data_IF_463427767074
#
_entry.id   IF_463427767074
#
_cell.length_a   1.000
_cell.length_b   1.000
_cell.length_c   1.000
_cell.angle_alpha   90.00
_cell.angle_beta   90.00
_cell.angle_gamma   90.00
#
_symmetry.space_group_name_H-M   'P 1'
#
loop_
_entity.id
_entity.type
_entity.pdbx_description
1 polymer ?
#
# COMPACT_ATOMS: atom_id res chain seq x y z
N UNK A 1 -20.22 31.43 -60.79
CA UNK A 1 -21.62 30.90 -60.98
C UNK A 1 -21.25 29.39 -60.46
N UNK A 2 -22.26 29.20 -58.92
CA UNK A 2 -21.85 27.90 -58.68
C UNK A 2 -22.53 26.59 -59.23
N UNK A 3 -22.34 25.04 -59.28
CA UNK A 3 -21.88 24.53 -57.69
C UNK A 3 -21.09 24.05 -57.48
N UNK A 4 -20.60 23.52 -56.45
CA UNK A 4 -20.73 22.51 -55.19
C UNK A 4 -22.19 21.67 -55.38
N UNK A 5 -21.23 20.40 -55.05
CA UNK A 5 -21.54 18.73 -55.05
C UNK A 5 -22.30 19.05 -53.06
N UNK A 6 -23.69 18.99 -52.71
CA UNK A 6 -24.34 18.38 -51.89
C UNK A 6 -24.63 16.98 -51.82
N UNK A 7 -24.57 16.47 -50.31
CA UNK A 7 -25.22 15.50 -50.07
C UNK A 7 -24.23 13.65 -50.10
N UNK A 8 -24.03 13.92 -49.30
CA UNK A 8 -23.91 12.43 -48.54
C UNK A 8 -24.45 12.57 -47.02
N UNK A 9 -25.64 12.10 -46.56
CA UNK A 9 -26.87 12.18 -45.01
C UNK A 9 -26.10 10.41 -45.64
N UNK A 10 -26.27 10.26 -44.07
CA UNK A 10 -25.55 8.93 -43.29
C UNK A 10 -26.85 8.64 -43.12
N UNK A 11 -27.46 7.11 -43.29
CA UNK A 11 -28.40 6.81 -42.65
C UNK A 11 -28.85 6.36 -41.21
N UNK A 12 -30.14 6.54 -40.80
CA UNK A 12 -30.10 6.31 -38.92
C UNK A 12 -30.19 5.25 -38.92
N UNK A 13 -29.88 5.28 -37.26
CA UNK A 13 -29.77 4.33 -36.51
C UNK A 13 -31.27 3.45 -36.32
N UNK A 14 -31.06 1.85 -35.99
CA UNK A 14 -31.42 0.99 -35.22
C UNK A 14 -30.62 0.27 -33.88
N UNK A 15 -30.93 0.74 -32.76
CA UNK A 15 -30.07 0.15 -31.68
C UNK A 15 -31.57 -0.53 -31.29
N UNK A 16 -32.10 -2.12 -31.09
CA UNK A 16 -32.76 -2.54 -29.76
C UNK A 16 -32.57 -2.30 -28.87
N UNK A 17 -33.03 -1.76 -27.68
CA UNK A 17 -32.87 -1.85 -26.14
C UNK A 17 -32.71 -3.59 -25.85
N UNK A 18 -31.58 -4.39 -25.54
CA UNK A 18 -31.11 -5.92 -25.17
C UNK A 18 -31.62 -5.59 -23.82
N UNK A 19 -32.74 -5.78 -23.07
CA UNK A 19 -32.64 -5.60 -21.32
C UNK A 19 -31.57 -6.88 -21.13
N UNK A 20 -30.82 -6.03 -19.86
CA UNK A 20 -29.86 -7.29 -19.09
C UNK A 20 -30.18 -6.96 -17.67
N UNK A 21 -31.02 -7.32 -17.32
CA UNK A 21 -31.31 -7.21 -16.17
C UNK A 21 -30.95 -8.20 -15.06
N UNK A 22 -30.07 -7.72 -14.34
CA UNK A 22 -29.66 -8.50 -13.14
C UNK A 22 -27.88 -8.48 -12.76
N UNK A 23 -27.58 -6.78 -12.37
CA UNK A 23 -26.41 -6.88 -10.93
C UNK A 23 -27.36 -6.17 -9.90
N UNK A 24 -27.26 -7.48 -8.99
CA UNK A 24 -27.91 -7.20 -7.74
C UNK A 24 -27.30 -6.04 -6.88
N UNK A 25 -28.04 -4.81 -6.56
CA UNK A 25 -28.02 -3.77 -5.67
C UNK A 25 -27.32 -4.38 -4.47
N UNK A 26 -25.70 -4.69 -4.03
CA UNK A 26 -25.88 -4.70 -2.39
C UNK A 26 -26.06 -3.61 -1.92
N UNK A 27 -26.89 -4.55 -0.60
CA UNK A 27 -27.21 -3.20 -0.08
C UNK A 27 -26.21 -2.39 0.97
N UNK A 28 -26.43 -1.22 0.92
CA UNK A 28 -25.40 0.04 1.38
C UNK A 28 -24.61 -0.48 2.30
N UNK A 29 -25.16 -1.25 3.46
CA UNK A 29 -24.71 -1.88 4.52
C UNK A 29 -23.65 -3.11 4.05
N UNK A 30 -23.85 -3.87 2.86
CA UNK A 30 -23.11 -5.07 2.68
C UNK A 30 -21.82 -4.26 1.61
N UNK A 31 -22.08 -3.50 1.08
CA UNK A 31 -21.02 -2.58 0.27
C UNK A 31 -19.77 -1.82 1.87
N UNK A 32 -20.74 -1.23 2.92
CA UNK A 32 -19.88 -0.97 3.93
C UNK A 32 -18.96 -1.77 4.70
N UNK A 33 -19.79 -3.41 4.82
CA UNK A 33 -19.49 -3.90 5.46
C UNK A 33 -17.83 -4.56 4.45
N UNK A 34 -18.27 -4.84 3.38
CA UNK A 34 -16.98 -5.42 2.67
C UNK A 34 -15.95 -4.43 2.67
N UNK A 35 -16.13 -2.81 2.55
CA UNK A 35 -15.16 -2.25 3.25
C UNK A 35 -14.91 -2.00 4.03
N UNK A 36 -15.12 -2.60 5.14
CA UNK A 36 -14.31 -2.75 6.67
C UNK A 36 -13.66 -3.91 6.62
N UNK A 37 -13.88 -4.43 5.86
CA UNK A 37 -13.34 -5.80 5.81
C UNK A 37 -11.76 -5.62 5.28
N UNK A 38 -11.68 -5.13 4.32
CA UNK A 38 -10.69 -4.80 3.39
C UNK A 38 -9.49 -3.86 4.23
N UNK A 39 -10.44 -2.39 4.45
CA UNK A 39 -9.67 -1.34 5.45
C UNK A 39 -9.22 -2.00 6.74
N UNK A 40 -9.52 -3.47 7.14
CA UNK A 40 -9.18 -4.13 8.12
C UNK A 40 -7.54 -5.09 8.23
N UNK A 41 -8.56 -5.93 6.94
CA UNK A 41 -7.63 -6.41 6.12
C UNK A 41 -5.91 -5.53 5.55
N UNK A 42 -6.08 -4.08 5.29
CA UNK A 42 -5.06 -3.89 4.89
C UNK A 42 -4.19 -2.93 5.71
N UNK A 43 -4.50 -2.77 7.18
CA UNK A 43 -4.03 -2.50 8.02
C UNK A 43 -3.30 -3.38 8.56
N UNK A 44 -3.89 -4.53 9.40
CA UNK A 44 -3.62 -5.74 10.39
C UNK A 44 -2.82 -6.58 9.50
N UNK A 45 -3.00 -6.61 7.89
CA UNK A 45 -2.26 -7.38 7.31
C UNK A 45 -0.45 -6.27 6.85
N UNK A 46 -0.59 -5.21 7.00
CA UNK A 46 0.23 -4.45 7.07
C UNK A 46 1.07 -4.70 8.57
N UNK A 47 0.28 -4.63 9.42
CA UNK A 47 1.08 -4.77 10.97
C UNK A 47 1.69 -5.60 10.78
N UNK A 48 1.07 -7.65 10.16
CA UNK A 48 1.17 -8.62 10.90
C UNK A 48 2.49 -9.24 9.73
N UNK A 49 2.60 -8.56 8.24
CA UNK A 49 3.63 -8.22 7.48
C UNK A 49 4.88 -7.94 7.76
N UNK A 50 4.77 -6.71 8.86
CA UNK A 50 6.09 -6.21 9.51
C UNK A 50 6.67 -7.24 10.47
N UNK A 51 5.65 -7.32 11.38
CA UNK A 51 5.84 -8.35 12.77
C UNK A 51 6.18 -9.82 12.61
N UNK A 52 5.77 -10.58 11.69
CA UNK A 52 6.52 -11.91 10.86
C UNK A 52 7.38 -11.85 10.29
N UNK A 53 7.69 -10.21 9.32
CA UNK A 53 8.73 -10.30 8.41
C UNK A 53 10.00 -10.01 9.36
N UNK A 54 9.85 -9.07 10.56
CA UNK A 54 10.89 -8.87 11.45
C UNK A 54 11.24 -10.37 11.98
N UNK A 55 10.18 -10.94 12.53
CA UNK A 55 10.85 -12.22 13.11
C UNK A 55 11.13 -13.51 12.38
N UNK A 56 11.30 -13.19 10.56
CA UNK A 56 11.63 -14.30 9.87
C UNK A 56 13.36 -13.83 9.30
N UNK A 57 13.80 -12.91 10.04
CA UNK A 57 15.57 -12.04 10.34
C UNK A 57 15.65 -13.08 10.99
N UNK A 58 15.69 -14.26 11.94
CA UNK A 58 15.85 -15.57 12.53
C UNK A 58 16.57 -16.47 11.91
N UNK A 59 16.33 -16.21 10.34
CA UNK A 59 17.14 -17.12 9.30
C UNK A 59 16.10 -18.15 9.50
N UNK A 60 14.40 -18.61 9.75
CA UNK A 60 13.84 -19.64 9.55
C UNK A 60 13.27 -19.82 8.61
N UNK A 61 12.93 -21.15 7.88
CA UNK A 61 12.33 -21.67 7.10
C UNK A 61 10.79 -21.49 7.20
N UNK A 62 9.90 -21.68 6.69
CA UNK A 62 8.58 -21.81 6.58
C UNK A 62 8.22 -22.56 7.84
N UNK A 63 8.17 -23.63 7.70
CA UNK A 63 7.93 -24.63 8.82
C UNK A 63 8.53 -24.34 10.24
N UNK A 64 9.95 -23.40 10.48
CA UNK A 64 10.23 -23.03 11.77
C UNK A 64 9.40 -21.70 11.92
N UNK A 65 9.40 -20.79 11.08
CA UNK A 65 8.88 -19.48 11.25
C UNK A 65 7.11 -19.60 12.19
N UNK A 66 6.58 -20.59 11.61
CA UNK A 66 4.96 -20.93 11.91
C UNK A 66 4.78 -21.90 13.51
N UNK A 67 5.84 -22.32 13.66
CA UNK A 67 6.45 -22.88 15.02
C UNK A 67 6.69 -21.26 16.04
N UNK A 68 7.74 -20.76 14.96
CA UNK A 68 7.80 -19.32 16.33
C UNK A 68 6.46 -18.55 16.68
N UNK A 69 5.86 -17.93 15.32
CA UNK A 69 4.71 -17.59 15.70
C UNK A 69 3.75 -18.32 16.33
N UNK A 70 3.60 -19.66 16.49
CA UNK A 70 2.53 -20.12 17.38
C UNK A 70 3.24 -20.12 19.13
N UNK A 71 4.71 -20.08 19.02
CA UNK A 71 5.42 -19.79 20.71
C UNK A 71 5.33 -18.83 21.23
N UNK A 72 4.92 -17.30 20.08
CA UNK A 72 4.87 -16.23 20.43
C UNK A 72 3.37 -15.80 21.84
N UNK A 73 3.88 -14.94 22.12
CA UNK A 73 2.38 -14.30 23.12
C UNK A 73 2.23 -13.23 22.74
N UNK A 74 3.15 -12.46 21.37
CA UNK A 74 3.01 -11.15 20.91
C UNK A 74 3.94 -11.09 19.47
N UNK A 75 3.41 -10.80 18.71
CA UNK A 75 3.70 -10.33 16.89
C UNK A 75 4.28 -9.06 17.42
N UNK A 76 5.30 -8.49 17.49
CA UNK A 76 6.18 -7.03 17.96
C UNK A 76 6.38 -6.39 16.19
N UNK A 77 5.67 -5.04 16.38
CA UNK A 77 5.94 -4.55 14.93
C UNK A 77 7.24 -3.73 14.95
N UNK A 78 7.65 -2.86 13.67
CA UNK A 78 9.30 -1.90 13.59
C UNK A 78 8.12 -0.67 13.51
N UNK A 79 9.16 0.24 12.83
CA UNK A 79 9.02 1.29 12.06
C UNK A 79 7.83 1.68 11.16
N UNK A 80 7.76 0.82 10.29
CA UNK A 80 6.72 -0.35 9.43
C UNK A 80 5.78 0.59 9.76
N UNK A 81 5.09 0.09 11.00
CA UNK A 81 3.84 -0.46 11.20
C UNK A 81 3.62 0.99 12.45
N UNK A 82 4.69 1.40 12.96
CA UNK A 82 4.82 2.55 13.81
C UNK A 82 4.11 3.93 12.81
N UNK A 83 5.01 3.66 11.79
CA UNK A 83 4.53 4.55 10.83
C UNK A 83 3.23 4.81 10.10
N UNK A 84 2.84 3.92 9.61
CA UNK A 84 1.14 3.42 9.21
C UNK A 84 0.24 3.81 10.35
N UNK A 85 0.66 3.76 11.46
CA UNK A 85 -0.09 4.26 12.50
C UNK A 85 -0.08 5.47 12.69
N UNK A 86 0.76 6.52 12.72
CA UNK A 86 0.94 8.05 12.29
C UNK A 86 0.18 8.40 11.35
N UNK A 87 0.15 7.89 10.35
CA UNK A 87 -0.39 8.23 8.98
C UNK A 87 -1.94 8.01 9.27
N UNK A 88 -2.47 7.09 9.69
CA UNK A 88 -3.47 6.90 9.81
C UNK A 88 -4.33 7.86 10.66
N UNK A 89 -3.26 7.92 11.82
CA UNK A 89 -3.70 8.72 12.90
C UNK A 89 -4.14 10.27 12.59
N UNK A 90 -2.89 10.79 11.58
CA UNK A 90 -2.76 12.45 10.85
C UNK A 90 -4.03 12.11 9.88
N UNK A 91 -4.67 10.86 9.47
CA UNK A 91 -5.69 11.26 8.25
C UNK A 91 -6.68 11.41 8.73
N UNK A 92 -7.16 10.68 10.06
CA UNK A 92 -8.58 9.87 10.74
C UNK A 92 -8.37 11.35 11.38
N UNK A 93 -7.68 12.06 12.28
CA UNK A 93 -8.13 13.59 13.22
C UNK A 93 -8.14 14.63 12.11
N UNK A 94 -7.43 14.71 10.93
CA UNK A 94 -7.66 16.31 9.74
C UNK A 94 -8.70 15.69 9.26
N UNK A 95 -9.20 14.54 8.59
CA UNK A 95 -10.08 14.21 7.50
C UNK A 95 -9.39 14.11 6.16
N UNK A 96 -7.95 14.63 6.01
CA UNK A 96 -7.80 14.80 4.77
C UNK A 96 -5.82 14.80 4.82
N UNK A 97 -5.07 14.27 3.65
CA UNK A 97 -3.26 14.62 4.28
C UNK A 97 -3.61 16.19 3.94
N UNK A 98 -2.49 16.30 5.61
CA UNK A 98 -1.72 17.59 5.62
C UNK A 98 -0.49 16.93 6.04
N UNK A 99 1.08 17.28 5.15
CA UNK A 99 2.10 17.10 5.68
C UNK A 99 2.81 17.91 6.74
N UNK A 100 2.11 19.02 7.45
CA UNK A 100 2.76 19.74 8.70
C UNK A 100 2.22 18.53 9.63
N UNK A 101 1.04 18.51 9.44
CA UNK A 101 -0.10 17.55 10.82
C UNK A 101 0.74 16.47 10.71
N UNK A 102 1.08 15.57 9.52
CA UNK A 102 1.63 14.13 9.47
C UNK A 102 2.83 14.46 10.01
N UNK A 103 3.72 15.41 9.82
CA UNK A 103 4.85 15.53 10.16
C UNK A 103 5.62 15.21 11.71
N UNK A 104 4.47 16.47 12.24
CA UNK A 104 4.23 16.44 13.63
C UNK A 104 4.30 15.10 14.31
N UNK A 105 2.68 14.20 13.69
CA UNK A 105 2.07 13.55 14.41
C UNK A 105 3.53 11.81 14.62
N UNK A 106 4.19 12.01 12.93
CA UNK A 106 5.44 11.24 13.00
C UNK A 106 6.58 11.56 14.02
N UNK A 107 6.80 13.02 14.25
CA UNK A 107 7.97 13.15 14.71
C UNK A 107 7.38 12.68 16.82
N UNK A 108 6.10 12.99 17.00
CA UNK A 108 5.91 12.85 18.43
C UNK A 108 5.89 11.11 18.64
N UNK A 109 5.42 10.17 17.81
CA UNK A 109 5.47 8.74 17.95
C UNK A 109 6.99 7.86 17.52
N UNK A 110 7.62 8.96 17.09
CA UNK A 110 9.09 8.73 17.22
C UNK A 110 9.84 9.04 18.40
N UNK A 111 9.40 10.10 19.32
CA UNK A 111 9.76 10.87 20.57
C UNK A 111 9.29 9.81 21.57
N UNK A 112 8.06 8.95 21.62
CA UNK A 112 7.37 7.94 22.13
C UNK A 112 8.56 6.71 22.36
N UNK A 113 8.46 6.45 21.01
CA UNK A 113 8.80 4.98 20.75
C UNK A 113 10.35 5.08 19.80
N UNK A 114 11.28 5.96 20.16
CA UNK A 114 12.63 5.66 19.39
C UNK A 114 13.37 4.03 18.91
N UNK A 115 12.83 3.43 19.80
CA UNK A 115 13.73 1.89 19.46
C UNK A 115 12.99 1.43 18.28
N UNK A 116 12.21 1.84 17.98
CA UNK A 116 11.61 0.51 16.73
C UNK A 116 12.00 0.10 15.25
N UNK A 117 12.81 0.72 14.86
CA UNK A 117 13.75 0.54 14.33
C UNK A 117 14.07 1.21 12.97
N UNK A 118 13.76 2.50 12.98
CA UNK A 118 13.69 3.74 12.33
C UNK A 118 15.21 4.01 11.45
N UNK A 119 15.31 3.80 10.44
CA UNK A 119 16.82 4.29 9.86
C UNK A 119 17.06 5.58 10.16
N UNK A 120 18.38 6.33 10.19
CA UNK A 120 18.85 7.70 10.38
C UNK A 120 17.91 8.69 9.25
N UNK A 121 17.36 8.25 8.26
CA UNK A 121 16.62 9.35 7.87
C UNK A 121 15.51 9.92 8.98
N UNK A 122 14.46 9.76 9.41
CA UNK A 122 13.12 10.29 9.80
C UNK A 122 13.64 10.76 11.20
N UNK A 123 14.86 10.24 11.92
CA UNK A 123 15.07 10.91 13.30
C UNK A 123 15.81 11.96 12.62
N UNK A 124 16.67 12.40 11.81
CA UNK A 124 17.58 13.36 11.22
C UNK A 124 16.45 14.29 10.77
N UNK A 125 15.64 13.91 10.09
CA UNK A 125 14.34 15.18 9.43
C UNK A 125 13.73 15.53 10.71
N UNK A 126 13.62 14.67 12.08
CA UNK A 126 12.73 15.40 12.83
C UNK A 126 13.50 16.68 14.12
N UNK A 127 14.87 15.92 13.86
CA UNK A 127 15.66 17.02 14.36
C UNK A 127 16.20 18.15 14.11
N UNK A 128 16.19 18.07 12.38
CA UNK A 128 16.52 19.27 11.56
C UNK A 128 14.92 20.21 11.34
N UNK A 129 13.90 19.29 11.96
CA UNK A 129 12.58 20.58 12.11
C UNK A 129 12.93 21.35 13.16
N UNK A 130 12.92 20.38 14.23
CA UNK A 130 12.96 20.78 15.83
C UNK A 130 14.02 21.91 16.01
N UNK A 131 15.17 21.74 15.52
CA UNK A 131 16.27 22.88 15.81
C UNK A 131 16.75 24.00 15.04
N UNK A 132 16.18 23.29 13.76
CA UNK A 132 16.64 24.64 12.88
C UNK A 132 14.94 25.60 12.07
N UNK A 133 13.96 24.65 12.75
CA UNK A 133 12.29 25.52 12.12
C UNK A 133 12.46 25.20 10.62
N UNK A 134 13.02 24.18 9.97
CA UNK A 134 13.17 23.79 8.79
C UNK A 134 11.45 23.01 8.70
N UNK A 135 10.46 23.07 7.41
CA UNK A 135 10.16 22.20 6.84
C UNK A 135 10.14 20.76 6.85
N UNK A 136 8.95 19.86 7.28
CA UNK A 136 9.50 18.42 7.03
C UNK A 136 9.89 17.93 5.69
N UNK A 137 9.47 18.62 4.51
CA UNK A 137 9.83 18.41 3.02
C UNK A 137 10.95 19.36 3.03
N UNK A 138 11.76 20.63 3.16
CA UNK A 138 12.79 20.82 3.26
C UNK A 138 13.81 19.69 3.86
N UNK A 139 13.83 19.80 5.09
CA UNK A 139 14.22 18.81 6.11
C UNK A 139 14.79 17.59 5.11
N UNK A 140 13.74 16.80 4.53
CA UNK A 140 13.60 15.50 3.85
C UNK A 140 14.31 15.71 2.55
N UNK A 141 14.33 16.70 1.85
CA UNK A 141 15.11 17.05 0.47
C UNK A 141 16.78 17.25 0.65
N UNK A 142 16.86 17.85 1.87
CA UNK A 142 18.22 18.20 2.55
C UNK A 142 19.10 16.58 2.47
N UNK A 143 18.34 16.08 2.92
CA UNK A 143 19.02 14.34 3.10
C UNK A 143 19.78 14.35 1.99
N UNK A 144 20.98 13.31 1.94
CA UNK A 144 21.31 12.59 0.96
C UNK A 144 22.47 13.32 -0.13
N UNK A 145 22.72 14.61 0.15
CA UNK A 145 23.18 15.57 -0.94
C UNK A 145 22.29 16.17 -1.60
N UNK A 146 21.46 16.71 -1.01
CA UNK A 146 20.38 17.31 -1.39
C UNK A 146 19.09 16.95 -2.41
N UNK A 147 19.23 15.23 -2.55
CA UNK A 147 18.69 14.70 -3.22
C UNK A 147 16.93 13.98 -2.62
N UNK A 148 17.37 13.91 -1.38
CA UNK A 148 16.45 13.46 -0.16
C UNK A 148 16.84 11.77 -0.51
N UNK A 149 15.57 10.75 0.28
CA UNK A 149 15.68 9.42 0.54
C UNK A 149 15.17 8.61 -0.57
N UNK A 150 15.37 7.72 -1.63
CA UNK A 150 14.85 6.40 -2.08
C UNK A 150 14.89 5.64 -1.31
N UNK A 151 14.96 5.36 -0.39
CA UNK A 151 14.03 4.18 0.67
C UNK A 151 13.29 4.17 0.39
N UNK A 152 12.71 2.50 0.86
CA UNK A 152 11.32 2.05 1.12
C UNK A 152 10.31 2.67 2.17
N UNK A 153 11.22 3.38 2.69
CA UNK A 153 10.12 3.74 4.18
C UNK A 153 8.58 4.85 3.95
N UNK A 154 8.71 5.44 2.86
CA UNK A 154 7.54 5.97 2.29
C UNK A 154 6.48 4.55 2.05
N UNK A 155 6.94 3.87 1.39
CA UNK A 155 6.16 2.88 0.63
C UNK A 155 5.46 1.76 1.55
N UNK A 156 6.42 1.41 2.95
CA UNK A 156 6.16 0.30 3.98
C UNK A 156 5.22 0.95 4.45
N UNK A 157 4.44 2.15 4.92
CA UNK A 157 3.70 3.04 5.85
C UNK A 157 2.66 3.25 4.42
N UNK A 158 2.57 3.17 3.53
CA UNK A 158 1.39 3.94 2.64
C UNK A 158 -0.02 3.14 2.84
N UNK A 159 -0.48 1.99 3.12
CA UNK A 159 -1.67 1.79 3.37
C UNK A 159 -2.90 2.16 3.89
N UNK A 160 -2.63 3.08 4.80
CA UNK A 160 -3.51 4.34 5.20
C UNK A 160 -4.07 5.33 3.59
N UNK A 161 -3.37 5.79 2.80
CA UNK A 161 -3.33 6.67 1.55
C UNK A 161 -3.84 5.44 1.08
N UNK A 162 -3.45 4.38 0.56
CA UNK A 162 -4.13 3.28 -0.42
C UNK A 162 -5.71 2.94 0.00
N UNK A 163 -5.75 3.13 1.39
CA UNK A 163 -7.28 2.42 1.80
C UNK A 163 -8.16 3.81 1.66
N UNK A 164 -7.95 4.93 2.31
CA UNK A 164 -8.32 6.23 2.13
C UNK A 164 -9.02 7.02 1.03
N UNK A 165 -8.18 6.58 0.32
CA UNK A 165 -8.38 7.51 -0.91
C UNK A 165 -8.48 6.64 -2.22
N UNK A 166 -9.10 5.63 -2.07
CA UNK A 166 -8.64 4.57 -3.29
C UNK A 166 -9.57 4.68 -4.40
N UNK A 167 -10.71 5.69 -4.70
CA UNK A 167 -11.59 5.85 -5.06
C UNK A 167 -11.22 7.44 -5.51
N UNK A 168 -10.06 8.42 -5.42
CA UNK A 168 -9.97 9.19 -5.26
C UNK A 168 -9.36 9.83 -6.74
N UNK A 169 -9.22 10.44 -7.63
CA UNK A 169 -8.68 10.97 -8.93
C UNK A 169 -7.13 11.66 -8.69
N UNK A 170 -6.71 11.68 -7.72
CA UNK A 170 -5.54 12.64 -7.17
C UNK A 170 -4.66 11.91 -6.49
N UNK A 171 -5.04 10.05 -6.03
CA UNK A 171 -4.61 9.45 -5.47
C UNK A 171 -2.49 9.55 -5.36
N UNK A 172 -2.28 9.78 -6.49
CA UNK A 172 -0.58 10.11 -6.73
C UNK A 172 0.07 11.33 -5.87
N UNK A 173 -1.00 12.65 -6.10
CA UNK A 173 -0.21 13.33 -5.15
C UNK A 173 -0.67 13.15 -3.74
N UNK A 174 -1.56 12.27 -3.24
CA UNK A 174 -2.21 12.06 -1.87
C UNK A 174 -0.59 11.18 -1.45
N UNK A 175 -0.26 10.15 -2.39
CA UNK A 175 1.12 9.39 -2.09
C UNK A 175 2.36 10.56 -1.93
N UNK A 176 2.45 11.82 -2.92
CA UNK A 176 3.26 12.25 -2.87
C UNK A 176 3.48 13.54 -1.74
N UNK A 177 2.28 13.93 -1.08
CA UNK A 177 2.31 14.81 -0.27
C UNK A 177 2.61 13.82 1.34
N UNK A 178 2.07 12.32 1.62
CA UNK A 178 2.50 11.63 2.55
C UNK A 178 4.25 11.27 2.55
N UNK A 179 4.56 10.48 0.99
CA UNK A 179 6.08 10.50 1.28
C UNK A 179 6.99 11.88 1.47
N UNK A 180 6.49 12.86 1.11
CA UNK A 180 7.28 13.94 0.68
C UNK A 180 7.85 14.55 2.38
N UNK A 181 7.20 14.47 3.56
CA UNK A 181 7.19 14.48 4.97
C UNK A 181 8.84 13.85 5.17
N UNK A 182 9.12 12.34 4.71
CA UNK A 182 10.59 11.92 4.76
C UNK A 182 10.90 11.35 3.77
N UNK A 183 10.63 11.06 2.40
CA UNK A 183 11.24 10.66 1.24
C UNK A 183 10.64 12.20 -0.01
N UNK A 184 12.34 12.84 -0.11
CA UNK A 184 11.65 13.38 -1.36
C UNK A 184 12.07 13.19 -2.62
N UNK A 185 12.87 12.41 -2.99
CA UNK A 185 13.78 11.36 -3.86
C UNK A 185 12.35 11.41 -4.98
N UNK A 186 12.90 11.19 -6.33
CA UNK A 186 11.51 11.25 -7.44
C UNK A 186 10.95 9.85 -6.80
N UNK A 187 11.79 8.74 -6.94
CA UNK A 187 11.88 6.83 -7.25
C UNK A 187 11.27 6.68 -6.13
N UNK A 188 11.26 7.11 -4.45
CA UNK A 188 11.04 7.01 -3.18
C UNK A 188 9.49 7.80 -3.49
N UNK A 189 9.16 8.58 -3.99
CA UNK A 189 7.80 8.90 -3.89
C UNK A 189 6.89 8.59 -4.69
N UNK A 190 7.78 7.89 -5.92
CA UNK A 190 6.44 7.01 -7.19
C UNK A 190 6.46 5.33 -6.63
N UNK A 191 7.71 5.07 -6.12
CA UNK A 191 7.39 3.93 -5.43
C UNK A 191 6.15 3.30 -4.27
N UNK A 192 5.90 4.83 -3.79
CA UNK A 192 5.16 4.58 -2.55
C UNK A 192 4.11 4.75 -3.31
N UNK A 193 3.42 5.68 -4.19
CA UNK A 193 2.19 5.87 -5.35
C UNK A 193 2.23 4.78 -5.88
N UNK A 194 2.85 3.75 -6.67
CA UNK A 194 1.96 2.67 -7.29
C UNK A 194 1.72 1.67 -6.26
N UNK A 195 2.61 1.41 -5.28
CA UNK A 195 2.11 0.90 -4.34
C UNK A 195 0.57 1.43 -3.79
N UNK A 196 0.62 2.22 -3.33
CA UNK A 196 -0.71 2.78 -2.86
C UNK A 196 -2.03 2.89 -4.19
N UNK A 197 -1.40 2.55 -5.37
CA UNK A 197 -2.18 2.62 -6.28
C UNK A 197 -2.91 1.28 -6.24
N UNK A 198 -1.85 -0.01 -6.11
CA UNK A 198 -2.26 -1.38 -5.74
C UNK A 198 -3.16 -1.91 -4.64
N UNK A 199 -2.96 -0.77 -3.60
CA UNK A 199 -3.80 -1.46 -2.40
C UNK A 199 -5.35 -0.39 -3.01
N UNK A 200 -5.39 0.68 -3.93
CA UNK A 200 -6.48 1.06 -3.83
C UNK A 200 -7.26 -0.09 -5.20
N UNK A 201 -6.88 -0.46 -5.38
CA UNK A 201 -7.42 -1.07 -6.75
C UNK A 201 -7.90 -3.12 -5.98
N UNK A 202 -7.05 -2.80 -4.91
CA UNK A 202 -7.25 -4.27 -4.52
C UNK A 202 -8.84 -4.05 -3.55
N UNK A 203 -8.64 -3.01 -2.95
CA UNK A 203 -9.87 -2.69 -2.40
C UNK A 203 -11.14 -2.66 -3.28
N UNK A 204 -11.51 -2.51 -4.12
CA UNK A 204 -12.36 -2.39 -5.04
C UNK A 204 -12.77 -3.70 -6.07
N UNK A 205 -11.63 -4.69 -5.76
CA UNK A 205 -12.55 -6.17 -6.80
C UNK A 205 -12.55 -7.08 -5.41
N UNK A 206 -13.07 -7.99 -6.03
CA UNK A 206 -13.82 -9.22 -5.56
C UNK A 206 -12.94 -10.43 -5.27
N UNK A 207 -12.77 -10.78 -3.97
CA UNK A 207 -11.91 -11.62 -3.85
C UNK A 207 -12.61 -13.26 -4.42
N UNK A 208 -14.06 -13.26 -4.61
CA UNK A 208 -14.61 -14.16 -5.25
C UNK A 208 -14.66 -14.78 -6.01
N UNK A 209 -13.98 -13.13 -7.24
CA UNK A 209 -13.95 -13.68 -8.84
C UNK A 209 -12.11 -13.76 -9.22
N UNK A 210 -12.39 -14.28 -10.21
CA UNK A 210 -10.48 -14.79 -10.63
C UNK A 210 -10.20 -12.89 -10.58
N UNK A 211 -8.88 -12.75 -9.90
CA UNK A 211 -8.28 -12.18 -9.82
C UNK A 211 -7.59 -11.73 -11.50
N UNK A 212 -7.77 -10.31 -11.46
CA UNK A 212 -7.72 -9.31 -13.24
C UNK A 212 -6.28 -9.32 -13.47
N UNK A 213 -5.33 -10.27 -13.50
CA UNK A 213 -3.88 -10.17 -13.68
C UNK A 213 -3.21 -9.25 -14.56
N UNK A 214 -3.76 -9.20 -15.76
CA UNK A 214 -3.48 -8.17 -16.93
C UNK A 214 -3.95 -6.75 -16.48
N UNK A 215 -5.12 -6.43 -16.63
CA UNK A 215 -5.05 -4.93 -16.43
C UNK A 215 -5.35 -4.34 -15.03
N UNK A 216 -4.74 -5.54 -13.87
CA UNK A 216 -4.01 -5.30 -12.28
C UNK A 216 -2.32 -4.62 -13.04
N UNK A 217 -1.73 -5.71 -13.66
CA UNK A 217 -0.49 -5.12 -13.39
C UNK A 217 0.18 -4.32 -15.05
N UNK A 218 -0.86 -3.98 -16.24
CA UNK A 218 -0.55 -3.28 -16.59
C UNK A 218 -0.97 -2.10 -16.29
N UNK A 219 -1.74 -1.67 -15.39
CA UNK A 219 -2.15 -0.11 -14.48
C UNK A 219 -1.16 0.26 -13.76
N UNK A 220 -0.25 -1.04 -12.77
CA UNK A 220 0.64 -0.66 -12.27
C UNK A 220 1.87 0.11 -13.18
N UNK A 221 1.80 0.00 -13.90
CA UNK A 221 2.98 -0.35 -15.36
C UNK A 221 2.55 1.62 -15.70
N UNK A 222 1.33 1.84 -15.88
CA UNK A 222 0.91 3.11 -16.37
C UNK A 222 0.57 4.21 -15.02
N UNK A 223 0.62 3.88 -13.96
CA UNK A 223 0.75 4.60 -12.68
C UNK A 223 1.88 5.02 -12.44
N UNK A 224 2.97 3.55 -13.13
CA UNK A 224 4.86 4.50 -12.53
C UNK A 224 4.77 5.85 -13.47
N UNK A 225 5.66 6.68 -12.30
CA UNK A 225 6.15 8.44 -13.42
C UNK A 225 7.52 7.82 -13.44
N UNK A 226 8.34 7.30 -12.89
CA UNK A 226 9.45 7.38 -13.15
C UNK A 226 9.78 5.98 -13.67
N UNK A 227 11.17 5.84 -14.64
CA UNK A 227 11.40 4.85 -15.76
C UNK A 227 11.73 3.76 -14.42
N UNK A 228 12.62 4.34 -13.56
CA UNK A 228 13.07 2.70 -12.64
C UNK A 228 12.09 1.98 -12.32
N UNK A 229 10.75 2.71 -11.68
CA UNK A 229 9.56 2.14 -10.90
C UNK A 229 9.15 1.58 -12.31
N UNK A 230 8.53 2.16 -12.94
CA UNK A 230 7.95 1.49 -14.41
C UNK A 230 9.05 0.32 -14.85
N UNK A 231 9.88 0.16 -15.55
CA UNK A 231 10.79 -0.92 -15.69
C UNK A 231 10.62 -2.15 -14.76
N UNK A 232 10.93 -1.86 -13.38
CA UNK A 232 10.50 -2.95 -12.72
C UNK A 232 8.93 -3.13 -12.56
N UNK A 233 7.79 -2.81 -12.72
CA UNK A 233 6.70 -2.80 -12.74
C UNK A 233 6.77 -3.59 -13.96
N UNK A 234 7.22 -3.26 -15.03
CA UNK A 234 7.63 -4.04 -16.67
C UNK A 234 8.28 -5.57 -16.43
N UNK A 235 9.15 -5.47 -15.46
CA UNK A 235 10.07 -6.76 -15.06
C UNK A 235 9.26 -7.64 -14.19
N UNK A 236 8.17 -7.40 -13.36
CA UNK A 236 7.74 -7.65 -12.48
C UNK A 236 6.36 -8.68 -13.08
N UNK A 237 5.46 -8.00 -14.15
CA UNK A 237 4.29 -8.52 -14.91
C UNK A 237 5.62 -9.70 -16.04
N UNK A 238 6.62 -9.51 -16.35
CA UNK A 238 7.29 -10.45 -17.11
C UNK A 238 7.43 -11.40 -16.46
N UNK A 239 8.04 -11.44 -15.00
CA UNK A 239 8.45 -12.60 -14.08
C UNK A 239 6.81 -13.41 -13.58
N UNK A 240 5.64 -13.13 -13.55
CA UNK A 240 4.31 -13.47 -13.15
C UNK A 240 4.35 -14.23 -14.69
N UNK A 241 4.18 -13.84 -15.79
CA UNK A 241 3.92 -14.61 -16.74
C UNK A 241 4.71 -15.79 -17.30
N UNK A 242 6.03 -15.47 -16.98
CA UNK A 242 7.36 -16.47 -17.26
C UNK A 242 7.36 -17.79 -16.20
N UNK A 243 6.83 -17.79 -15.00
CA UNK A 243 6.35 -18.60 -14.08
C UNK A 243 7.46 -18.76 -13.24
N UNK A 244 8.55 -17.34 -13.30
CA UNK A 244 9.54 -17.69 -12.62
C UNK A 244 9.66 -17.70 -11.33
N UNK A 245 10.39 -18.82 -10.41
CA UNK A 245 10.08 -18.80 -8.73
C UNK A 245 10.22 -17.99 -8.04
N UNK A 246 9.75 -17.66 -6.80
CA UNK A 246 9.95 -15.87 -5.89
C UNK A 246 11.66 -16.45 -5.47
N UNK A 247 12.63 -16.68 -5.21
CA UNK A 247 13.90 -17.21 -5.23
C UNK A 247 15.04 -16.02 -6.64
N UNK A 248 14.37 -16.71 -7.63
CA UNK A 248 14.86 -16.44 -8.67
C UNK A 248 14.70 -14.33 -9.13
N UNK A 249 13.30 -14.19 -9.15
CA UNK A 249 12.24 -13.06 -8.50
C UNK A 249 12.92 -12.40 -7.64
N UNK A 250 13.11 -12.61 -6.60
CA UNK A 250 14.02 -11.60 -5.74
C UNK A 250 15.30 -11.42 -5.72
N UNK A 251 16.02 -12.00 -6.89
CA UNK A 251 17.32 -11.88 -7.39
C UNK A 251 17.38 -10.66 -8.06
N UNK A 252 16.30 -10.62 -8.74
CA UNK A 252 16.05 -9.74 -9.84
C UNK A 252 15.63 -8.62 -9.73
N UNK A 253 14.23 -8.60 -8.85
CA UNK A 253 13.32 -7.19 -8.27
C UNK A 253 14.48 -6.70 -8.19
N UNK A 254 15.66 -7.17 -7.18
CA UNK A 254 16.34 -6.84 -6.21
C UNK A 254 15.81 -7.44 -4.90
N UNK A 255 17.00 -6.92 -3.39
CA UNK A 255 16.45 -7.21 -1.95
C UNK A 255 17.24 -6.18 -1.23
N UNK A 256 17.26 -4.77 -1.67
CA UNK A 256 17.59 -3.85 -1.01
C UNK A 256 16.62 -2.94 -0.02
N UNK A 257 16.70 -2.27 1.02
CA UNK A 257 16.02 -0.77 1.12
C UNK A 257 15.64 0.21 0.39
N UNK A 258 16.07 0.15 -0.82
CA UNK A 258 15.66 1.30 -2.17
C UNK A 258 14.39 0.86 -2.48
N UNK A 259 13.24 1.31 -2.33
CA UNK A 259 12.31 1.06 -3.06
C UNK A 259 11.88 0.40 -4.42
N UNK A 260 12.81 0.82 -5.39
CA UNK A 260 12.92 0.11 -6.77
C UNK A 260 13.67 -0.87 -6.47
N UNK A 261 13.94 -1.65 -4.93
CA UNK A 261 14.59 -2.97 -5.16
C UNK A 261 14.14 -3.80 -4.02
N UNK A 262 12.80 -3.49 -3.41
CA UNK A 262 12.04 -4.20 -2.39
C UNK A 262 10.34 -4.18 -2.89
N UNK A 263 9.90 -2.44 -2.83
CA UNK A 263 8.70 -2.67 -3.18
C UNK A 263 8.51 -3.53 -4.51
N UNK A 264 8.81 -4.22 -5.95
CA UNK A 264 8.85 -4.45 -6.83
C UNK A 264 8.28 -6.12 -6.29
N UNK A 265 9.16 -7.01 -5.23
CA UNK A 265 8.90 -7.64 -5.22
C UNK A 265 8.02 -8.39 -4.30
N UNK A 266 7.64 -7.27 -3.32
CA UNK A 266 6.29 -7.25 -2.67
C UNK A 266 5.21 -7.37 -3.37
N UNK A 267 5.01 -6.94 -4.80
CA UNK A 267 4.06 -6.74 -5.41
C UNK A 267 4.03 -8.30 -6.27
N UNK A 268 5.17 -8.36 -6.48
CA UNK A 268 5.32 -9.64 -7.00
C UNK A 268 4.65 -11.28 -6.37
N UNK A 269 5.35 -11.04 -4.80
CA UNK A 269 4.65 -11.98 -4.30
C UNK A 269 3.27 -11.84 -3.92
N UNK A 270 2.33 -10.69 -3.84
CA UNK A 270 1.14 -10.43 -4.24
C UNK A 270 0.75 -11.12 -5.33
N UNK A 271 1.30 -10.95 -6.94
CA UNK A 271 0.48 -11.32 -7.80
C UNK A 271 0.62 -12.88 -8.22
N UNK A 272 1.56 -13.24 -7.69
CA UNK A 272 2.19 -15.10 -7.03
C UNK A 272 1.00 -15.21 -6.29
N UNK A 273 0.37 -14.95 -5.67
CA UNK A 273 -0.48 -15.90 -4.15
C UNK A 273 -1.49 -14.74 -4.19
N UNK A 274 -2.56 -14.34 -5.34
CA UNK A 274 -3.69 -13.37 -4.77
C UNK A 274 -4.70 -14.00 -3.92
N UNK A 275 -4.77 -15.38 -4.15
CA UNK A 275 -5.97 -15.85 -3.13
C UNK A 275 -5.16 -16.45 -1.80
N UNK A 276 -4.31 -16.25 -1.24
CA UNK A 276 -3.65 -16.95 -0.13
C UNK A 276 -2.83 -15.87 0.48
N UNK A 277 -3.96 -15.18 1.90
CA UNK A 277 -2.69 -14.16 2.71
C UNK A 277 -1.53 -14.74 2.99
N UNK A 278 -1.37 -16.17 3.31
CA UNK A 278 -0.37 -16.75 4.05
C UNK A 278 0.94 -16.94 2.96
N UNK A 279 0.63 -17.28 2.01
CA UNK A 279 1.48 -17.81 1.17
C UNK A 279 2.00 -16.46 0.44
N UNK A 280 1.47 -15.40 0.26
CA UNK A 280 1.71 -13.89 -0.15
C UNK A 280 2.14 -13.59 0.92
N UNK A 281 2.32 -13.59 2.11
CA UNK A 281 3.43 -13.31 3.35
C UNK A 281 4.56 -14.06 3.50
N UNK A 282 4.36 -15.58 3.12
CA UNK A 282 5.85 -16.37 3.38
C UNK A 282 6.65 -16.12 2.36
N UNK A 283 6.02 -15.94 0.67
CA UNK A 283 6.60 -15.38 -0.46
C UNK A 283 7.29 -14.07 -0.04
N UNK A 284 6.75 -13.07 0.13
CA UNK A 284 7.75 -11.87 0.56
C UNK A 284 8.87 -12.14 1.80
N UNK A 285 8.69 -12.72 2.77
CA UNK A 285 9.90 -12.81 3.60
C UNK A 285 10.80 -13.79 3.34
N UNK A 286 10.66 -15.16 2.76
CA UNK A 286 11.71 -16.31 3.36
C UNK A 286 12.77 -15.94 2.09
N UNK A 287 12.81 -15.20 0.97
CA UNK A 287 13.46 -14.55 -0.08
C UNK A 287 15.14 -13.90 0.02
N UNK A 288 14.93 -13.36 1.55
CA UNK A 288 15.74 -12.39 1.78
C UNK A 288 15.48 -10.78 1.23
N UNK A 289 16.64 -9.79 1.98
CA UNK A 289 16.13 -8.34 1.68
C UNK A 289 15.91 -7.94 3.07
N UNK A 290 14.63 -7.12 2.86
CA UNK A 290 14.09 -6.26 4.13
C UNK A 290 12.41 -7.09 4.18
N UNK A 291 13.06 -8.14 5.43
CA UNK A 291 12.02 -8.97 5.48
C UNK A 291 10.63 -8.28 5.73
N UNK A 292 10.61 -7.58 7.02
CA UNK A 292 9.79 -6.92 7.45
C UNK A 292 9.05 -5.77 6.17
N UNK A 293 9.55 -4.78 5.63
CA UNK A 293 9.29 -3.92 4.74
C UNK A 293 8.68 -5.28 3.80
N UNK A 294 9.23 -5.92 3.10
CA UNK A 294 8.48 -6.62 2.06
C UNK A 294 7.23 -7.15 2.76
N UNK A 295 7.19 -7.55 3.69
CA UNK A 295 5.90 -8.34 4.71
C UNK A 295 5.10 -7.31 4.49
N UNK A 296 4.73 -6.26 5.14
CA UNK A 296 4.12 -4.81 5.25
C UNK A 296 3.86 -4.52 4.19
N UNK A 297 4.21 -4.40 2.80
CA UNK A 297 3.84 -3.93 1.61
C UNK A 297 3.20 -5.36 1.13
N UNK A 298 3.84 -6.15 1.15
CA UNK A 298 2.96 -7.26 0.21
C UNK A 298 1.46 -7.42 0.66
N UNK A 299 1.14 -7.86 2.22
CA UNK A 299 0.25 -8.04 3.10
C UNK A 299 -0.79 -6.71 3.09
N UNK A 300 -0.05 -5.74 3.00
CA UNK A 300 -0.95 -4.65 3.00
C UNK A 300 -2.48 -4.65 1.47
N UNK A 301 -1.72 -4.79 0.25
CA UNK A 301 -2.13 -4.91 -0.70
C UNK A 301 -2.97 -6.32 -0.51
N UNK A 302 -2.28 -7.76 -0.32
CA UNK A 302 -3.50 -9.01 -0.10
C UNK A 302 -4.53 -8.76 1.07
N UNK A 303 -4.22 -7.79 2.00
CA UNK A 303 -5.74 -8.07 2.96
C UNK A 303 -6.44 -6.88 2.20
N UNK A 304 -6.05 -5.74 2.09
CA UNK A 304 -6.98 -4.95 1.19
C UNK A 304 -8.01 -6.00 0.01
N UNK A 305 -7.21 -6.90 -0.68
CA UNK A 305 -8.01 -7.71 -1.81
C UNK A 305 -8.50 -8.89 -0.93
N UNK A 306 -8.43 -9.17 0.39
CA UNK A 306 -9.08 -10.63 0.91
C UNK A 306 -9.97 -10.29 1.77
N UNK A 307 -9.86 -8.90 2.48
CA UNK A 307 -10.22 -8.63 4.08
C UNK A 307 -9.65 -9.85 5.07
N UNK A 308 -9.93 -8.96 6.44
CA UNK A 308 -9.49 -9.58 7.69
C UNK A 308 -9.98 -10.85 7.55
N UNK A 309 -11.01 -11.52 7.28
CA UNK A 309 -11.71 -12.73 7.56
C UNK A 309 -10.45 -13.93 6.75
N UNK A 310 -9.49 -13.47 5.90
CA UNK A 310 -8.38 -14.31 5.53
C UNK A 310 -7.28 -14.28 6.22
N UNK A 311 -6.97 -13.39 7.30
CA UNK A 311 -5.91 -13.38 7.93
C UNK A 311 -6.47 -14.20 9.15
N UNK A 312 -4.97 -15.28 9.53
CA UNK A 312 -5.56 -16.07 10.56
C UNK A 312 -5.70 -15.58 11.55
N UNK A 313 -6.88 -15.84 12.62
CA UNK A 313 -7.08 -15.51 13.77
C UNK A 313 -6.26 -15.40 14.48
N UNK A 314 -5.37 -16.96 14.48
CA UNK A 314 -4.33 -16.67 15.52
C UNK A 314 -3.30 -16.01 15.65
N UNK A 315 -3.29 -15.29 14.83
CA UNK A 315 -1.58 -14.07 14.08
C UNK A 315 -2.25 -12.59 14.83
N UNK A 316 -3.59 -12.60 14.09
CA UNK A 316 -4.41 -11.21 14.41
C UNK A 316 -4.23 -10.85 15.96
N UNK A 317 -4.69 -11.88 16.90
CA UNK A 317 -4.90 -11.62 18.35
C UNK A 317 -3.13 -12.09 18.79
N UNK A 318 -2.28 -11.91 18.20
CA UNK A 318 -1.21 -11.58 18.37
C UNK A 318 -0.11 -10.07 18.58
N UNK A 319 -0.97 -9.52 17.54
CA UNK A 319 -0.72 -8.80 17.24
C UNK A 319 -0.24 -7.34 18.35
N UNK A 320 0.75 -6.95 18.14
CA UNK A 320 0.83 -5.57 19.11
C UNK A 320 -0.03 -4.40 18.71
N UNK A 321 -0.59 -3.95 19.75
CA UNK A 321 -1.60 -2.89 19.43
C UNK A 321 -2.55 -3.23 18.63
N UNK A 322 -2.91 -4.44 18.50
CA UNK A 322 -4.19 -4.53 17.70
C UNK A 322 -5.59 -3.84 17.50
N UNK A 323 -5.83 -3.41 18.40
CA UNK A 323 -7.09 -2.74 18.96
C UNK A 323 -6.73 -1.27 18.37
N UNK A 324 -5.79 -0.77 18.47
CA UNK A 324 -5.05 0.33 17.76
C UNK A 324 -5.25 0.41 16.26
N UNK A 325 -4.83 -0.24 15.97
CA UNK A 325 -4.78 -0.75 14.15
C UNK A 325 -6.13 -0.63 13.77
N UNK A 326 -6.78 -1.64 14.19
CA UNK A 326 -8.59 -1.91 14.64
C UNK A 326 -9.15 -0.80 14.14
N UNK A 327 -8.63 -0.03 15.19
CA UNK A 327 -9.73 0.96 15.15
C UNK A 327 -9.42 2.04 14.52
N UNK A 328 -8.47 2.59 14.37
CA UNK A 328 -7.63 3.30 13.18
C UNK A 328 -8.26 3.03 12.02
N UNK A 329 -8.38 1.41 11.35
CA UNK A 329 -9.00 1.26 10.13
C UNK A 329 -10.36 1.55 9.86
N UNK A 330 -11.17 1.76 11.15
CA UNK A 330 -12.54 1.74 10.81
C UNK A 330 -12.71 3.33 11.00
N UNK A 331 -11.85 3.59 11.84
CA UNK A 331 -12.20 5.53 11.38
C UNK A 331 -11.78 5.55 10.67
N UNK A 332 -10.75 5.32 9.54
CA UNK A 332 -10.62 5.61 8.13
C UNK A 332 -11.93 5.27 7.34
N UNK A 333 -12.45 4.32 7.33
CA UNK A 333 -14.04 3.85 6.88
C UNK A 333 -14.73 4.54 7.01
N UNK A 334 -15.21 5.21 8.34
CA UNK A 334 -16.36 5.95 8.41
C UNK A 334 -15.72 7.48 8.18
N UNK A 335 -14.66 8.14 7.91
CA UNK A 335 -14.65 9.49 7.43
C UNK A 335 -14.75 9.71 6.04
N UNK A 336 -14.26 8.40 5.31
CA UNK A 336 -14.34 7.98 4.10
C UNK A 336 -15.72 8.29 3.71
N UNK A 337 -16.97 7.06 4.37
CA UNK A 337 -18.40 7.08 3.86
C UNK A 337 -18.89 8.50 4.16
N UNK A 338 -18.42 9.25 5.09
CA UNK A 338 -18.52 10.80 5.41
C UNK A 338 -18.57 11.54 4.17
N UNK A 339 -17.20 11.20 3.75
CA UNK A 339 -16.89 12.07 2.52
C UNK A 339 -17.98 12.20 1.39
N UNK A 340 -17.84 11.17 1.00
CA UNK A 340 -18.57 10.59 0.07
C UNK A 340 -19.93 10.98 0.21
N UNK A 341 -20.69 10.80 1.10
CA UNK A 341 -22.15 11.33 1.43
C UNK A 341 -21.78 12.83 1.50
N UNK A 342 -20.88 13.82 1.66
CA UNK A 342 -20.54 15.43 1.49
C UNK A 342 -20.64 15.74 0.30
N UNK A 343 -20.38 15.10 -0.35
CA UNK A 343 -19.82 15.53 -2.12
C UNK A 343 -21.00 15.02 -3.00
N UNK A 344 -21.96 13.95 -2.43
CA UNK A 344 -23.32 13.48 -3.18
C UNK A 344 -24.22 14.62 -2.54
N UNK A 345 -24.28 15.49 -2.17
CA UNK A 345 -25.18 16.67 -1.69
C UNK A 345 -24.49 17.92 -2.00
#
# INVERSE_FOLDING_TARGET
MVPIRRNNAVPDAIFAPGHFQGCSMLNHKEIYNGLKSKFLGGMVGSALGDAIGELAFRGLGEAGLRAAIAQRDALIYTDDTAMAIGLAESITQVGRLDPQHLGDTFRANFQQEPWRGYASGPPTIFSLVERRGMSYSEAARSLFGGQGSFGNGAAMRIAPVGLFFHDVPDLYEQARASASVTHAHPIGVDGAAVLAWAIAQAVKLDPGESFPLEPFSQGLIDFARTPEIRDKMMLVRSLIVKDVPPPDAARRLGRSVAVHESMPFAVYAFLRHPQSFEACLFCAILHGGDRDTLGAMACAVSGAYLGVEAIPQAWREKLENRQHVEDLALTLVERRTQHEESRAR
#
